data_IF_806695731330
#
_entry.id   IF_806695731330
#
_cell.length_a   1.000
_cell.length_b   1.000
_cell.length_c   1.000
_cell.angle_alpha   90.00
_cell.angle_beta   90.00
_cell.angle_gamma   90.00
#
_symmetry.space_group_name_H-M   'P 1'
#
loop_
_entity.id
_entity.type
_entity.pdbx_description
1 polymer ?
#
# COMPACT_ATOMS: atom_id res chain seq x y z
N UNK A 1 21.62 37.32 4.56
CA UNK A 1 21.01 35.95 5.08
C UNK A 1 21.15 34.53 4.12
N UNK A 2 21.49 33.78 4.75
CA UNK A 2 22.19 32.61 4.17
C UNK A 2 21.08 31.40 3.79
N UNK A 3 22.25 30.35 2.87
CA UNK A 3 21.39 29.41 2.03
C UNK A 3 20.85 28.72 2.90
N UNK A 4 20.99 29.03 4.10
CA UNK A 4 20.30 27.30 5.14
C UNK A 4 19.13 28.22 5.67
N UNK A 5 18.80 29.56 5.87
CA UNK A 5 17.38 30.02 5.89
C UNK A 5 16.56 29.65 4.66
N UNK A 6 17.31 30.19 3.66
CA UNK A 6 16.10 29.83 1.92
C UNK A 6 15.57 28.46 2.22
N UNK A 7 16.52 27.43 2.75
CA UNK A 7 16.33 25.85 2.83
C UNK A 7 15.12 25.84 3.76
N UNK A 8 15.17 26.43 4.64
CA UNK A 8 14.13 26.47 6.13
C UNK A 8 12.76 27.33 5.36
N UNK A 9 12.82 28.28 4.98
CA UNK A 9 11.99 29.04 4.65
C UNK A 9 10.93 27.84 3.56
N UNK A 10 11.92 27.41 2.65
CA UNK A 10 10.65 26.40 1.41
C UNK A 10 10.60 25.36 2.10
N UNK A 11 11.24 24.71 3.25
CA UNK A 11 10.17 23.69 4.03
C UNK A 11 9.21 23.85 4.87
N UNK A 12 9.52 25.06 5.30
CA UNK A 12 8.03 25.43 6.03
C UNK A 12 6.65 25.93 4.61
N UNK A 13 7.18 26.52 4.06
CA UNK A 13 6.05 26.95 2.90
C UNK A 13 5.78 25.56 2.44
N UNK A 14 6.39 24.30 2.24
CA UNK A 14 5.98 23.31 1.91
C UNK A 14 4.80 22.55 2.75
N UNK A 15 5.48 23.12 3.78
CA UNK A 15 4.43 22.46 4.84
C UNK A 15 3.05 23.16 5.09
N UNK A 16 3.17 24.07 5.06
CA UNK A 16 1.90 25.16 4.89
C UNK A 16 1.27 24.81 3.71
N UNK A 17 1.83 24.76 2.69
CA UNK A 17 1.33 24.31 1.54
C UNK A 17 0.32 22.82 1.88
N UNK A 18 1.19 22.02 1.98
CA UNK A 18 0.22 20.31 2.56
C UNK A 18 -1.06 20.27 3.78
N UNK A 19 -0.69 21.81 4.66
CA UNK A 19 -1.54 21.69 5.93
C UNK A 19 -3.24 22.85 4.83
N UNK A 20 -2.36 23.29 3.85
CA UNK A 20 -3.66 24.64 3.37
C UNK A 20 -4.48 23.69 2.52
N UNK A 21 -4.15 22.36 2.24
CA UNK A 21 -4.76 21.76 0.86
C UNK A 21 -5.50 20.30 1.39
N UNK A 22 -6.92 20.48 1.69
CA UNK A 22 -7.54 19.08 2.13
C UNK A 22 -7.04 17.30 1.02
N UNK A 23 -7.01 17.60 0.25
CA UNK A 23 -6.69 16.82 -0.75
C UNK A 23 -5.40 16.51 -0.89
N UNK A 24 -4.49 16.77 -0.70
CA UNK A 24 -3.18 17.02 -0.39
C UNK A 24 -2.85 15.96 0.98
N UNK A 25 -3.46 16.65 1.85
CA UNK A 25 -3.41 15.90 3.21
C UNK A 25 -3.79 14.25 3.01
N UNK A 26 -5.41 14.24 2.76
CA UNK A 26 -5.15 13.04 2.43
C UNK A 26 -4.85 12.30 1.56
N UNK A 27 -4.04 12.58 0.58
CA UNK A 27 -3.17 11.83 -0.50
C UNK A 27 -1.68 11.46 0.38
N UNK A 28 -1.52 12.36 0.80
CA UNK A 28 0.06 11.57 1.80
C UNK A 28 -0.57 10.78 3.09
N UNK A 29 -1.63 11.09 3.32
CA UNK A 29 -2.59 9.89 4.71
C UNK A 29 -2.20 8.57 4.01
N UNK A 30 -2.85 8.33 3.01
CA UNK A 30 -2.98 7.37 2.07
C UNK A 30 -1.70 6.51 1.35
N UNK A 31 -0.75 7.82 1.07
CA UNK A 31 0.74 7.14 0.48
C UNK A 31 1.42 6.31 1.56
N UNK A 32 1.19 7.29 3.42
CA UNK A 32 2.13 6.82 4.17
C UNK A 32 1.52 5.25 4.90
N UNK A 33 0.14 5.41 4.90
CA UNK A 33 -0.23 4.07 5.10
C UNK A 33 -0.33 2.81 3.65
N UNK A 34 0.03 3.17 2.31
CA UNK A 34 0.47 2.54 1.66
C UNK A 34 1.68 2.27 1.77
N UNK A 35 2.64 2.87 1.94
CA UNK A 35 3.31 2.67 2.25
C UNK A 35 4.37 1.34 3.33
N UNK A 36 3.63 1.62 4.75
CA UNK A 36 3.62 1.40 5.64
C UNK A 36 3.28 -0.52 5.37
N UNK A 37 2.04 -0.48 4.80
CA UNK A 37 1.66 -1.37 4.02
C UNK A 37 2.78 -2.59 3.44
N UNK A 38 3.01 -1.88 2.17
CA UNK A 38 4.15 -2.43 1.56
C UNK A 38 5.33 -3.30 1.96
N UNK A 39 5.91 -2.05 3.24
CA UNK A 39 6.91 -2.56 4.12
C UNK A 39 6.30 -3.98 5.10
N UNK A 40 5.00 -3.42 5.49
CA UNK A 40 4.56 -5.17 6.52
C UNK A 40 4.59 -6.51 5.08
N UNK A 41 4.32 -6.16 4.22
CA UNK A 41 3.88 -7.13 2.78
C UNK A 41 5.51 -7.74 3.00
N UNK A 42 6.46 -7.52 2.62
CA UNK A 42 8.01 -8.02 2.63
C UNK A 42 8.31 -8.61 3.59
N UNK A 43 7.74 -7.54 5.35
CA UNK A 43 8.50 -7.97 6.33
C UNK A 43 7.74 -9.43 7.22
N UNK A 44 6.85 -9.57 6.97
CA UNK A 44 5.65 -10.32 7.93
C UNK A 44 5.97 -11.79 7.31
N UNK A 45 6.15 -13.27 8.09
CA UNK A 45 6.80 -14.43 8.25
C UNK A 45 5.23 -15.10 7.63
N UNK A 46 4.56 -14.94 8.12
CA UNK A 46 3.42 -15.76 7.93
C UNK A 46 2.64 -14.88 6.71
N UNK A 47 2.75 -15.90 5.43
CA UNK A 47 2.32 -15.31 3.97
C UNK A 47 0.71 -14.74 4.13
N UNK A 48 -0.24 -15.18 4.97
CA UNK A 48 -1.56 -14.94 4.84
C UNK A 48 -1.93 -13.64 5.39
N UNK A 49 -0.88 -13.05 6.42
CA UNK A 49 -0.89 -11.69 6.70
C UNK A 49 -0.20 -10.84 5.56
N UNK A 50 0.51 -11.26 5.03
CA UNK A 50 1.60 -10.45 3.80
C UNK A 50 1.07 -10.31 2.87
N UNK A 51 -0.62 -11.57 2.20
CA UNK A 51 -1.41 -11.14 1.67
C UNK A 51 -2.28 -10.25 1.99
N UNK A 52 -2.58 -10.02 2.98
CA UNK A 52 -3.71 -8.84 3.65
C UNK A 52 -3.21 -7.70 3.38
N UNK A 53 -2.12 -7.20 3.87
CA UNK A 53 -1.23 -6.24 3.55
C UNK A 53 -1.01 -5.67 2.45
N UNK A 54 -0.79 -6.73 1.32
CA UNK A 54 -0.55 -6.19 -0.13
C UNK A 54 -2.44 -6.07 -0.48
N UNK A 55 -3.54 -6.87 -0.04
CA UNK A 55 -5.10 -5.82 -0.39
C UNK A 55 -4.82 -4.68 0.30
N UNK A 56 -4.04 -4.30 0.87
CA UNK A 56 -4.49 -3.00 2.07
C UNK A 56 -3.44 -1.95 1.44
N UNK A 57 -2.60 -2.68 0.70
CA UNK A 57 -1.77 -1.55 -0.74
C UNK A 57 -2.77 -1.18 -1.70
N UNK A 58 -3.29 -2.18 -2.90
CA UNK A 58 -3.97 -2.21 -3.80
C UNK A 58 -5.13 -1.42 -2.99
N UNK A 59 -6.32 -1.31 -2.28
CA UNK A 59 -7.25 -0.57 -1.32
C UNK A 59 -6.30 0.96 -1.44
N UNK A 60 -5.73 1.16 -1.17
CA UNK A 60 -5.26 2.57 -1.08
C UNK A 60 -4.78 3.11 -2.53
N UNK A 61 -4.40 2.25 -3.22
CA UNK A 61 -3.98 2.91 -4.69
C UNK A 61 -5.38 2.87 -5.60
N UNK A 62 -6.45 2.16 -5.40
CA UNK A 62 -7.61 2.13 -5.90
C UNK A 62 -8.38 3.53 -5.22
N UNK A 63 -8.50 3.85 -3.69
CA UNK A 63 -8.98 5.18 -3.75
C UNK A 63 -7.82 6.51 -3.89
N UNK A 64 -6.93 6.25 -3.69
CA UNK A 64 -6.05 7.37 -5.12
C UNK A 64 -6.55 7.39 -5.82
N UNK A 65 -7.30 6.36 -6.73
CA UNK A 65 -7.68 6.45 -7.89
C UNK A 65 -9.43 7.63 -8.19
N UNK A 66 -9.91 7.90 -7.08
CA UNK A 66 -10.91 8.61 -6.79
C UNK A 66 -10.59 9.90 -6.61
N UNK A 67 -9.51 9.93 -5.63
CA UNK A 67 -9.16 11.84 -5.80
C UNK A 67 -8.14 11.91 -7.12
N UNK A 68 -7.99 11.02 -8.19
CA UNK A 68 -7.90 11.42 -9.63
C UNK A 68 -8.81 11.83 -10.74
N UNK A 69 -10.06 11.73 -9.97
CA UNK A 69 -11.43 11.72 -11.03
C UNK A 69 -11.25 10.18 -11.97
N UNK A 70 -10.73 8.82 -11.49
CA UNK A 70 -10.36 7.93 -12.08
C UNK A 70 -11.45 7.26 -12.00
N UNK A 71 -12.52 6.90 -11.56
CA UNK A 71 -13.41 6.59 -11.06
C UNK A 71 -13.60 4.96 -11.72
N UNK A 72 -13.81 4.84 -12.73
CA UNK A 72 -13.93 3.38 -13.42
C UNK A 72 -12.18 2.72 -13.29
N UNK A 73 -11.21 2.81 -13.41
CA UNK A 73 -10.30 2.28 -12.96
C UNK A 73 -9.93 2.12 -11.29
N UNK A 74 -10.52 3.25 -10.64
CA UNK A 74 -10.42 2.83 -9.25
C UNK A 74 -10.89 1.42 -8.70
N UNK A 75 -12.51 1.87 -9.38
CA UNK A 75 -13.48 0.51 -9.18
C UNK A 75 -13.30 -0.82 -9.63
N UNK A 76 -12.56 -1.31 -10.87
CA UNK A 76 -11.45 -2.34 -11.66
C UNK A 76 -10.41 -2.59 -10.49
N UNK A 77 -9.49 -1.48 -10.13
CA UNK A 77 -8.65 -1.28 -8.83
C UNK A 77 -8.95 -2.40 -7.56
N UNK A 78 -10.22 -1.97 -7.30
CA UNK A 78 -10.88 -2.66 -5.99
C UNK A 78 -11.61 -4.10 -6.57
N UNK A 79 -12.22 -4.16 -7.48
CA UNK A 79 -12.53 -5.41 -7.94
C UNK A 79 -11.72 -6.68 -8.52
N UNK A 80 -10.74 -6.34 -8.83
CA UNK A 80 -9.41 -7.13 -9.36
C UNK A 80 -8.79 -7.33 -9.00
N UNK A 81 -7.61 -6.11 -7.98
CA UNK A 81 -6.37 -6.45 -7.29
C UNK A 81 -6.91 -6.66 -6.11
N UNK A 82 -7.85 -5.98 -6.01
CA UNK A 82 -7.85 -6.69 -4.01
C UNK A 82 -9.05 -7.74 -4.01
N UNK A 83 -10.39 -8.12 -4.97
CA UNK A 83 -10.96 -9.12 -4.94
C UNK A 83 -10.32 -10.28 -5.07
N UNK A 84 -9.76 -10.46 -6.74
CA UNK A 84 -9.34 -11.58 -7.25
C UNK A 84 -8.31 -11.65 -7.54
N UNK A 85 -7.31 -10.93 -7.05
CA UNK A 85 -5.32 -11.38 -7.23
C UNK A 85 -5.72 -11.93 -6.23
N UNK A 86 -5.44 -10.70 -5.13
CA UNK A 86 -4.71 -10.46 -3.76
C UNK A 86 -5.50 -12.05 -3.07
N UNK A 87 -6.72 -12.20 -3.44
CA UNK A 87 -7.34 -13.60 -2.74
C UNK A 87 -6.63 -14.41 -3.35
N UNK A 88 -6.56 -15.00 -4.71
CA UNK A 88 -5.89 -15.75 -5.48
C UNK A 88 -4.09 -15.59 -5.12
N UNK A 89 -4.00 -15.40 -4.92
CA UNK A 89 -2.66 -15.06 -4.41
C UNK A 89 -1.94 -15.70 -2.97
N UNK A 90 -3.29 -15.37 -2.23
CA UNK A 90 -3.15 -15.96 -0.93
C UNK A 90 -3.61 -17.34 -0.63
N UNK A 91 -4.57 -17.64 -1.61
CA UNK A 91 -4.19 -19.35 -1.45
C UNK A 91 -3.85 -19.93 -2.12
N UNK A 92 -3.01 -19.27 -3.52
CA UNK A 92 -1.91 -19.77 -3.63
C UNK A 92 -0.65 -19.97 -2.92
N UNK A 93 -0.27 -19.17 -2.18
CA UNK A 93 0.77 -19.27 -1.37
C UNK A 93 0.28 -19.79 -0.15
N UNK A 94 -0.64 -20.00 0.16
CA UNK A 94 -1.29 -21.25 1.17
C UNK A 94 -0.96 -22.75 1.03
N UNK A 95 -1.69 -23.01 -0.56
CA UNK A 95 -1.17 -24.42 -1.10
C UNK A 95 0.17 -25.03 -1.24
N UNK A 96 0.75 -23.84 -1.93
CA UNK A 96 1.94 -24.13 -2.02
C UNK A 96 3.02 -24.28 -0.97
N UNK A 97 2.36 -23.83 0.43
CA UNK A 97 3.63 -23.95 1.99
C UNK A 97 3.15 -25.30 2.80
N UNK A 98 1.84 -25.73 2.28
CA UNK A 98 1.42 -27.12 2.55
C UNK A 98 2.61 -28.44 1.84
N UNK A 99 2.50 -27.76 0.93
CA UNK A 99 2.77 -28.99 -0.08
C UNK A 99 4.57 -29.19 0.38
N UNK A 100 5.08 -28.25 0.49
CA UNK A 100 6.75 -28.51 1.30
C UNK A 100 6.94 -29.10 2.48
N UNK A 101 5.74 -28.67 3.36
CA UNK A 101 6.22 -29.13 4.64
C UNK A 101 5.76 -30.90 4.52
N UNK A 102 5.23 -31.70 4.08
CA UNK A 102 4.84 -32.97 3.85
C UNK A 102 6.13 -33.68 3.71
N UNK A 103 7.06 -33.42 2.60
CA UNK A 103 8.10 -33.93 2.27
C UNK A 103 9.06 -34.40 2.77
N UNK A 104 9.27 -33.73 4.22
CA UNK A 104 10.26 -33.49 5.63
C UNK A 104 9.91 -34.74 6.61
N UNK A 105 8.22 -35.25 6.29
CA UNK A 105 8.06 -36.11 7.66
C UNK A 105 7.98 -38.05 7.54
N UNK A 106 8.62 -37.77 6.12
CA UNK A 106 8.63 -39.62 5.43
C UNK A 106 10.04 -39.93 5.27
N UNK A 107 10.94 -38.88 6.01
CA UNK A 107 12.79 -39.71 6.79
C UNK A 107 12.65 -39.98 8.09
#
# INVERSE_FOLDING_TARGET
MGILTEIWDWLVDFGVFIWGNADLVAFVCLAAIAIAAAVAVVTSRIPVHSAFYLALVFFCVGVAYFFLEAEFIGVIQILVYVGAITVLFAFSIMLTRRYIMEDDSDE
#
